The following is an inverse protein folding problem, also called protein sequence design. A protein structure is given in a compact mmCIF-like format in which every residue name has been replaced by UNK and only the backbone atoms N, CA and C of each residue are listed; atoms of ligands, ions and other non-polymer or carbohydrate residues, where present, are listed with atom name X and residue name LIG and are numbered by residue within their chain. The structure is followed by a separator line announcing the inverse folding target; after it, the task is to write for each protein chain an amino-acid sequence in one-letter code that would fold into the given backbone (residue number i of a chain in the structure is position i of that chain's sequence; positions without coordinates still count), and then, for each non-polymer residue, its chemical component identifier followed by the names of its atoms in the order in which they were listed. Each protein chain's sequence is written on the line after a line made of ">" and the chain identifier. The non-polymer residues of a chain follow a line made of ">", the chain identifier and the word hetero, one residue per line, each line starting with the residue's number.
data_IF_541692306427
#
_entry.id   IF_541692306427
#
_cell.length_a   1.000
_cell.length_b   1.000
_cell.length_c   1.000
_cell.angle_alpha   90.00
_cell.angle_beta   90.00
_cell.angle_gamma   90.00
#
_symmetry.space_group_name_H-M   'P 1'
#
loop_
_entity.id
_entity.type
_entity.pdbx_description
1 polymer ?
#
# COMPACT_ATOMS: atom_id res chain seq x y z
N UNK A 1 14.47 11.50 6.08
CA UNK A 1 14.31 12.41 5.42
C UNK A 1 12.41 12.51 4.77
N UNK A 2 11.46 13.49 5.59
CA UNK A 2 10.27 13.78 5.41
C UNK A 2 9.62 14.65 4.48
N UNK A 3 9.07 14.79 3.13
CA UNK A 3 8.41 15.84 2.49
C UNK A 3 6.93 15.76 1.50
N UNK A 4 6.31 16.26 1.81
CA UNK A 4 4.95 16.17 0.40
C UNK A 4 5.65 15.91 -0.86
N UNK A 5 5.10 15.35 -1.46
CA UNK A 5 5.11 15.56 -3.15
C UNK A 5 4.75 16.63 -3.52
N UNK A 6 5.19 16.86 -5.05
CA UNK A 6 4.95 18.09 -5.51
C UNK A 6 4.76 18.04 -6.96
N UNK A 7 4.39 17.25 -7.58
CA UNK A 7 3.99 17.05 -8.68
C UNK A 7 1.99 17.05 -8.61
N UNK A 8 1.49 17.53 -9.88
CA UNK A 8 -0.39 17.43 -9.54
C UNK A 8 -0.53 16.30 -9.19
N UNK A 9 -1.59 16.36 -8.10
CA UNK A 9 -2.91 15.42 -7.85
C UNK A 9 -3.35 14.84 -8.86
N UNK A 10 -3.21 13.19 -8.55
CA UNK A 10 -3.94 12.56 -9.63
C UNK A 10 -5.41 11.81 -8.96
N UNK A 11 -5.67 10.83 -10.31
CA UNK A 11 -7.25 10.48 -9.97
C UNK A 11 -7.18 9.14 -10.11
N UNK A 12 -7.96 8.02 -9.56
CA UNK A 12 -8.23 6.95 -10.26
C UNK A 12 -9.45 6.06 -9.37
N UNK A 13 -9.77 5.02 -10.33
CA UNK A 13 -11.06 5.13 -10.25
C UNK A 13 -10.77 3.61 -10.53
N UNK A 14 -11.46 2.59 -9.01
CA UNK A 14 -11.00 0.84 -9.74
C UNK A 14 -12.78 0.22 -8.83
N UNK A 15 -12.81 -1.04 -9.93
CA UNK A 15 -13.96 -1.64 -9.27
C UNK A 15 -13.31 -2.88 -8.49
N UNK A 16 -13.74 -2.92 -7.29
CA UNK A 16 -13.25 -4.53 -6.23
C UNK A 16 -13.72 -5.33 -6.72
N UNK A 17 -12.91 -6.04 -7.50
CA UNK A 17 -13.23 -7.56 -8.31
C UNK A 17 -12.01 -8.41 -7.67
N UNK A 18 -12.34 -8.71 -6.68
CA UNK A 18 -11.88 -9.74 -5.58
C UNK A 18 -12.11 -10.90 -5.66
N UNK A 19 -12.19 -12.11 -5.95
CA UNK A 19 -12.87 -13.64 -5.60
C UNK A 19 -13.09 -13.55 -3.80
N UNK A 20 -12.08 -12.51 -3.42
CA UNK A 20 -12.31 -13.07 -1.68
C UNK A 20 -12.65 -11.83 -1.13
N UNK A 21 -13.39 -10.83 -2.08
CA UNK A 21 -14.17 -9.72 -1.39
C UNK A 21 -15.24 -9.54 -1.72
N UNK A 22 -16.38 -9.46 -0.74
CA UNK A 22 -17.89 -9.52 -1.01
C UNK A 22 -18.74 -8.60 0.23
N UNK A 23 -18.86 -7.57 -0.97
CA UNK A 23 -20.32 -6.92 -0.17
C UNK A 23 -21.47 -7.26 0.57
N UNK A 24 -21.95 -7.37 1.90
CA UNK A 24 -22.71 -8.07 2.86
C UNK A 24 -24.09 -6.41 2.83
N UNK A 25 -24.71 -6.63 1.97
CA UNK A 25 -25.78 -5.48 2.13
C UNK A 25 -26.89 -5.22 3.30
N UNK A 26 -26.82 -6.21 3.83
CA UNK A 26 -27.66 -6.73 5.45
C UNK A 26 -26.84 -5.85 5.96
N UNK A 27 -26.03 -5.71 6.61
CA UNK A 27 -25.09 -5.30 7.63
C UNK A 27 -23.87 -3.57 7.04
N UNK A 28 -24.31 -3.49 6.01
CA UNK A 28 -23.31 -2.71 5.18
C UNK A 28 -22.15 -2.60 5.76
N UNK A 29 -21.69 -3.91 5.29
CA UNK A 29 -20.23 -4.29 5.64
C UNK A 29 -19.67 -5.09 4.29
N UNK A 30 -18.11 -5.48 4.43
CA UNK A 30 -17.63 -5.86 3.40
C UNK A 30 -16.74 -6.98 4.14
N UNK A 31 -16.89 -8.38 4.19
CA UNK A 31 -16.29 -9.65 4.05
C UNK A 31 -14.73 -9.90 3.25
N UNK A 32 -14.20 -10.15 3.71
CA UNK A 32 -12.54 -10.24 2.84
C UNK A 32 -12.28 -11.36 3.65
N UNK A 33 -10.80 -11.61 2.37
CA UNK A 33 -9.58 -12.68 3.33
C UNK A 33 -8.91 -11.85 3.73
N UNK A 34 -8.85 -11.69 5.54
CA UNK A 34 -7.80 -11.40 6.53
C UNK A 34 -6.53 -12.16 6.65
N UNK A 35 -6.44 -13.42 6.31
CA UNK A 35 -5.18 -14.07 6.43
C UNK A 35 -5.63 -15.67 5.92
N UNK A 36 -4.65 -16.30 5.18
CA UNK A 36 -4.49 -17.54 4.58
C UNK A 36 -3.68 -18.19 5.88
N UNK A 37 -4.54 -19.44 6.49
CA UNK A 37 -4.01 -20.08 8.00
C UNK A 37 -3.58 -21.66 7.46
N UNK A 38 -2.76 -22.14 8.09
CA UNK A 38 -2.45 -23.67 7.72
C UNK A 38 -3.79 -24.50 8.28
N UNK A 39 -4.02 -25.31 7.65
CA UNK A 39 -5.34 -26.44 7.89
C UNK A 39 -4.79 -27.40 9.23
N UNK A 40 -3.99 -27.74 9.40
CA UNK A 40 -3.17 -28.27 10.40
C UNK A 40 -1.59 -27.52 10.63
N UNK A 41 -1.34 -26.94 11.85
CA UNK A 41 -0.60 -25.84 12.30
C UNK A 41 0.46 -26.73 13.10
N UNK A 42 0.00 -27.98 13.71
CA UNK A 42 0.74 -28.51 14.29
C UNK A 42 1.65 -29.60 13.55
N UNK A 43 1.59 -29.83 12.43
CA UNK A 43 2.04 -30.56 10.94
C UNK A 43 2.36 -29.49 10.41
N UNK A 44 2.10 -28.07 10.18
CA UNK A 44 3.41 -26.91 9.63
C UNK A 44 4.77 -26.71 10.47
N UNK A 45 4.35 -26.90 11.62
CA UNK A 45 5.56 -26.70 12.39
C UNK A 45 6.56 -27.74 12.68
N UNK A 46 6.02 -29.08 12.46
CA UNK A 46 6.48 -30.12 12.08
C UNK A 46 7.41 -30.10 10.52
N UNK A 47 7.23 -29.14 10.04
CA UNK A 47 7.99 -28.86 8.98
C UNK A 47 7.08 -29.69 7.86
N UNK A 48 5.83 -29.80 8.00
CA UNK A 48 5.38 -30.42 6.34
C UNK A 48 4.71 -29.35 6.12
N UNK A 49 4.14 -29.64 4.71
CA UNK A 49 3.57 -28.55 3.56
C UNK A 49 2.37 -28.91 3.53
N UNK A 50 1.62 -28.05 4.27
CA UNK A 50 0.38 -27.97 4.54
C UNK A 50 -0.72 -27.38 3.92
N UNK A 51 -1.62 -28.07 3.38
CA UNK A 51 -3.07 -26.82 2.94
C UNK A 51 -2.96 -25.36 3.89
N UNK A 52 -3.61 -24.36 2.61
CA UNK A 52 -3.93 -23.20 3.67
C UNK A 52 -5.03 -23.07 3.06
N UNK A 53 -5.92 -21.87 4.24
CA UNK A 53 -7.56 -21.97 4.18
C UNK A 53 -7.75 -20.41 4.60
N UNK A 54 -8.33 -19.80 3.56
CA UNK A 54 -8.80 -18.63 3.71
C UNK A 54 -9.19 -18.19 5.38
N UNK A 55 -9.19 -17.48 5.98
CA UNK A 55 -9.70 -17.32 7.38
C UNK A 55 -10.34 -15.91 6.72
N UNK A 56 -11.84 -15.88 7.09
CA UNK A 56 -12.59 -14.50 6.78
C UNK A 56 -12.76 -13.44 7.69
N UNK A 57 -12.69 -11.74 7.46
CA UNK A 57 -13.06 -10.79 8.52
C UNK A 57 -14.47 -10.29 7.87
N UNK A 58 -15.30 -9.77 8.61
CA UNK A 58 -16.22 -8.42 8.41
C UNK A 58 -15.89 -7.19 8.88
N UNK A 59 -16.03 -6.28 8.23
CA UNK A 59 -16.03 -4.90 8.64
C UNK A 59 -16.77 -3.94 8.12
N UNK A 60 -17.43 -3.24 8.88
CA UNK A 60 -18.15 -1.72 8.21
C UNK A 60 -17.49 -1.36 6.83
N UNK A 61 -18.70 -0.87 6.32
CA UNK A 61 -17.93 -0.49 4.69
C UNK A 61 -17.29 0.80 4.75
N UNK A 62 -18.09 1.94 5.74
CA UNK A 62 -17.56 3.10 5.80
C UNK A 62 -15.96 3.16 6.48
N UNK A 63 -15.57 1.65 7.41
CA UNK A 63 -14.55 1.30 7.97
C UNK A 63 -13.43 0.68 7.10
N UNK A 64 -14.01 0.07 6.24
CA UNK A 64 -13.12 -0.65 5.01
C UNK A 64 -12.61 0.46 3.65
N UNK A 65 -13.59 0.83 3.56
CA UNK A 65 -14.13 1.56 1.93
C UNK A 65 -12.51 2.80 1.92
N UNK A 66 -12.30 3.60 3.57
CA UNK A 66 -11.25 4.65 3.07
C UNK A 66 -9.90 3.16 3.04
N UNK A 67 -9.32 2.66 3.39
CA UNK A 67 -8.30 1.66 3.51
C UNK A 67 -8.41 1.52 2.15
N UNK A 68 -8.97 0.84 1.14
CA UNK A 68 -8.79 0.10 0.20
C UNK A 68 -8.89 1.59 -0.85
N UNK A 69 -9.35 2.50 -0.70
CA UNK A 69 -8.93 3.46 -1.42
C UNK A 69 -7.49 3.99 -1.06
N UNK A 70 -7.23 4.28 0.13
CA UNK A 70 -5.82 4.48 0.27
C UNK A 70 -4.55 2.99 -0.73
N UNK A 71 -5.31 2.01 -0.90
CA UNK A 71 -4.51 1.14 -1.18
C UNK A 71 -4.30 1.13 -2.92
N UNK A 72 -6.32 1.44 -3.74
CA UNK A 72 -5.91 2.20 -5.08
C UNK A 72 -4.76 2.67 -5.15
N UNK A 73 -5.14 3.69 -4.76
CA UNK A 73 -5.07 5.37 -4.56
C UNK A 73 -2.99 5.09 -4.76
N UNK A 74 -2.72 4.22 -3.42
CA UNK A 74 -0.88 3.63 -3.36
C UNK A 74 -0.36 3.19 -4.49
N UNK A 75 -1.16 2.31 -5.46
CA UNK A 75 -0.63 1.70 -6.49
C UNK A 75 -0.63 1.90 -7.80
N UNK A 76 -1.52 2.77 -7.79
CA UNK A 76 -1.99 4.21 -8.67
C UNK A 76 -0.65 5.18 -8.71
N UNK A 77 -0.54 6.00 -7.71
CA UNK A 77 0.41 6.96 -7.48
C UNK A 77 2.00 6.10 -7.75
N UNK A 78 2.48 4.70 -6.70
CA UNK A 78 3.45 4.42 -7.53
C UNK A 78 3.89 4.00 -9.12
N UNK A 79 2.60 3.84 -9.81
CA UNK A 79 2.95 3.65 -11.18
C UNK A 79 3.11 4.89 -12.08
N UNK A 80 2.88 5.99 -11.46
CA UNK A 80 2.65 7.17 -11.70
C UNK A 80 4.36 7.37 -11.72
N UNK A 81 4.57 7.24 -10.63
CA UNK A 81 5.97 7.83 -9.98
C UNK A 81 7.03 7.32 -10.67
N UNK A 82 6.91 5.72 -11.02
CA UNK A 82 8.25 5.08 -11.61
C UNK A 82 7.57 5.64 -13.36
N UNK A 83 6.69 6.32 -13.93
CA UNK A 83 7.03 6.52 -15.13
C UNK A 83 7.37 7.90 -15.38
N UNK A 84 7.65 8.57 -14.31
CA UNK A 84 7.96 9.98 -14.34
C UNK A 84 9.53 10.00 -13.73
N UNK A 85 9.80 8.85 -13.28
CA UNK A 85 11.00 8.72 -12.84
C UNK A 85 11.84 8.50 -14.42
N UNK A 86 13.41 8.95 -14.33
CA UNK A 86 14.15 8.43 -15.33
C UNK A 86 14.70 7.30 -15.12
N UNK A 87 15.00 7.11 -13.88
CA UNK A 87 16.17 6.25 -12.92
C UNK A 87 15.66 5.68 -12.07
N UNK A 88 16.05 4.56 -11.18
CA UNK A 88 15.74 4.06 -9.77
C UNK A 88 14.14 3.75 -9.58
N UNK A 89 13.40 3.65 -10.32
CA UNK A 89 12.06 2.95 -10.59
C UNK A 89 11.96 2.37 -9.41
N UNK A 90 12.47 1.05 -9.50
CA UNK A 90 12.51 0.08 -9.25
C UNK A 90 12.90 -0.03 -7.44
N UNK A 91 13.70 1.11 -6.95
CA UNK A 91 14.07 0.96 -5.55
C UNK A 91 12.98 1.93 -4.64
N UNK A 92 11.78 2.25 -5.56
CA UNK A 92 11.14 3.30 -4.75
C UNK A 92 9.65 2.10 -4.62
N UNK A 93 8.93 2.25 -3.24
CA UNK A 93 7.87 1.42 -2.59
C UNK A 93 6.81 2.30 -1.85
N UNK A 94 5.65 1.48 -1.75
CA UNK A 94 4.61 2.37 -0.80
C UNK A 94 4.43 1.83 0.35
N UNK A 95 3.93 2.71 1.04
CA UNK A 95 3.13 2.30 2.23
C UNK A 95 1.90 2.90 2.49
N UNK A 96 1.14 2.05 3.05
CA UNK A 96 -0.34 3.04 3.52
C UNK A 96 -0.09 3.48 4.83
N UNK A 97 -0.17 4.07 5.51
CA UNK A 97 -0.19 4.44 7.34
C UNK A 97 -1.61 5.43 7.36
N UNK A 98 -1.56 5.15 8.76
CA UNK A 98 -2.50 6.16 9.52
C UNK A 98 -1.73 7.71 9.98
N UNK A 99 -1.99 9.08 10.21
CA UNK A 99 -1.99 9.69 10.39
C UNK A 99 -2.91 10.42 11.33
N UNK A 100 -2.93 10.71 11.94
CA UNK A 100 -4.18 11.74 13.18
C UNK A 100 -5.33 11.14 12.63
N UNK A 101 -6.02 10.23 12.71
CA UNK A 101 -6.89 9.25 12.11
C UNK A 101 -6.92 8.91 10.31
N UNK A 102 -6.54 9.99 9.98
CA UNK A 102 -6.67 9.82 8.43
C UNK A 102 -5.48 8.93 7.51
N UNK A 103 -5.77 8.34 6.06
CA UNK A 103 -4.84 7.50 5.77
C UNK A 103 -3.89 8.61 5.22
N UNK A 104 -2.69 8.09 5.05
CA UNK A 104 -1.69 8.77 3.81
C UNK A 104 -0.59 7.60 3.33
N UNK A 105 -0.07 8.15 2.34
CA UNK A 105 0.49 6.81 1.49
C UNK A 105 2.00 7.97 1.52
N UNK A 106 3.11 6.85 2.10
CA UNK A 106 3.90 6.88 2.02
C UNK A 106 4.97 6.63 0.90
N UNK A 107 5.48 7.35 -0.22
CA UNK A 107 6.57 6.67 -1.23
C UNK A 107 7.78 6.46 -0.40
N UNK A 108 8.33 5.07 0.03
CA UNK A 108 9.68 4.74 0.42
C UNK A 108 10.91 4.24 -0.47
N UNK A 109 11.68 5.16 -0.34
CA UNK A 109 12.70 4.69 -1.09
C UNK A 109 14.42 4.64 -0.09
N UNK A 110 14.90 3.19 0.25
CA UNK A 110 15.75 3.31 1.42
C UNK A 110 17.17 2.61 1.14
N UNK A 111 17.96 3.35 2.00
CA UNK A 111 19.42 3.15 1.91
C UNK A 111 19.82 1.69 3.04
N UNK A 112 20.64 0.20 2.24
CA UNK A 112 20.55 -0.28 3.01
C UNK A 112 22.00 -0.47 3.37
N UNK A 113 22.87 -0.56 4.93
CA UNK A 113 23.48 -0.63 5.19
C UNK A 113 24.32 -2.36 5.55
N UNK A 114 25.30 -2.87 5.09
CA UNK A 114 25.97 -4.16 6.23
C UNK A 114 26.18 -4.68 7.51
N UNK A 115 26.14 -5.25 8.09
CA UNK A 115 26.72 -5.46 9.19
C UNK A 115 27.91 -5.00 9.92
N UNK A 116 28.71 -4.45 9.11
CA UNK A 116 29.80 -4.12 9.05
C UNK A 116 29.83 -2.36 8.92
N UNK A 117 29.02 -1.93 8.93
CA UNK A 117 28.32 -0.33 8.78
C UNK A 117 28.17 -0.05 7.38
N UNK A 118 29.16 -0.56 6.61
CA UNK A 118 29.49 0.01 4.96
C UNK A 118 28.16 -0.10 4.38
N UNK A 119 27.70 0.74 3.49
CA UNK A 119 26.50 1.07 2.63
C UNK A 119 26.85 -0.43 1.90
N UNK A 120 25.53 -1.20 1.95
CA UNK A 120 25.35 -2.25 1.09
C UNK A 120 24.63 -2.26 0.24
N UNK A 121 23.79 -1.15 0.07
CA UNK A 121 22.47 -0.74 -1.44
C UNK A 121 22.32 0.72 -0.96
N UNK A 122 22.11 1.75 -1.90
CA UNK A 122 22.25 2.86 -2.03
C UNK A 122 20.76 3.08 -3.43
N UNK A 123 19.43 3.95 -3.00
CA UNK A 123 18.81 4.37 -3.69
C UNK A 123 19.24 5.06 -5.17
N UNK A 124 19.16 4.62 -6.58
CA UNK A 124 19.70 5.00 -7.29
C UNK A 124 18.45 6.60 -7.60
N UNK A 125 17.97 6.90 -6.81
CA UNK A 125 16.79 7.70 -7.36
C UNK A 125 17.22 9.35 -6.26
N UNK A 126 17.29 10.24 -6.48
CA UNK A 126 17.83 11.20 -5.12
C UNK A 126 16.32 11.68 -4.96
N UNK A 127 16.26 12.52 -3.58
CA UNK A 127 15.04 12.95 -2.77
C UNK A 127 14.35 13.59 -3.29
N UNK A 128 15.14 15.11 -4.15
CA UNK A 128 14.44 15.84 -4.63
C UNK A 128 13.75 15.51 -6.18
N UNK A 129 14.24 14.51 -6.64
CA UNK A 129 13.62 13.89 -8.20
C UNK A 129 12.67 13.02 -7.62
N UNK A 130 12.73 12.53 -6.44
CA UNK A 130 11.49 11.70 -5.83
C UNK A 130 10.30 12.46 -5.34
N UNK A 131 10.64 13.23 -4.54
CA UNK A 131 9.54 14.68 -4.45
C UNK A 131 9.31 15.64 -5.34
N UNK A 132 9.85 15.67 -6.53
CA UNK A 132 9.23 16.12 -7.81
C UNK A 132 8.25 15.56 -8.87
N UNK A 133 9.20 14.18 -8.76
CA UNK A 133 7.98 13.26 -9.35
C UNK A 133 6.79 12.68 -8.65
N UNK A 134 6.37 12.78 -7.27
CA UNK A 134 5.34 12.24 -6.31
C UNK A 134 4.00 13.41 -6.21
N UNK A 135 3.48 13.28 -6.86
CA UNK A 135 1.66 13.86 -6.70
C UNK A 135 1.44 13.95 -5.25
N UNK A 136 1.66 15.58 -5.20
CA UNK A 136 0.84 15.50 -3.83
C UNK A 136 -0.59 15.10 -2.88
N UNK A 137 -1.23 14.32 -3.95
CA UNK A 137 -2.37 13.76 -3.37
C UNK A 137 -2.79 12.60 -4.44
N UNK A 138 -3.49 12.29 -3.76
CA UNK A 138 -4.32 10.75 -4.99
C UNK A 138 -6.18 10.83 -4.27
N UNK A 139 -7.20 10.88 -5.37
CA UNK A 139 -8.27 10.85 -5.45
C UNK A 139 -8.82 9.49 -5.62
N UNK A 140 -8.94 8.75 -4.85
CA UNK A 140 -9.18 7.26 -5.26
C UNK A 140 -10.81 6.91 -5.03
N UNK A 141 -11.24 6.17 -6.15
CA UNK A 141 -13.17 5.98 -5.88
C UNK A 141 -12.92 4.06 -6.46
N UNK A 142 -12.84 4.14 -5.13
CA UNK A 142 -13.71 2.59 -5.24
C UNK A 142 -14.91 2.38 -5.48
N UNK A 143 -15.65 0.83 -6.25
CA UNK A 143 -16.86 0.49 -6.33
C UNK A 143 -17.16 -0.99 -6.14
N UNK A 144 -18.32 -1.07 -5.47
CA UNK A 144 -18.13 -2.32 -5.38
C UNK A 144 -19.71 -3.11 -4.76
N UNK A 145 -20.23 -4.07 -5.70
CA UNK A 145 -21.71 -3.94 -5.65
C UNK A 145 -22.83 -2.60 -6.34
N UNK A 146 -22.05 -2.08 -6.57
CA UNK A 146 -22.96 -0.69 -6.87
C UNK A 146 -22.57 0.50 -5.57
N UNK A 147 -21.96 0.26 -4.63
CA UNK A 147 -21.58 1.14 -3.85
C UNK A 147 -20.09 1.44 -3.93
N UNK A 148 -20.04 2.73 -3.64
CA UNK A 148 -19.16 4.11 -4.60
C UNK A 148 -18.71 4.76 -3.07
N UNK A 149 -17.09 4.51 -2.86
CA UNK A 149 -16.37 5.72 -1.72
C UNK A 149 -15.40 6.32 -2.26
N UNK A 150 -15.38 7.78 -2.04
CA UNK A 150 -14.12 8.55 -2.88
C UNK A 150 -13.59 8.70 -1.62
N UNK A 151 -12.10 8.84 -1.79
CA UNK A 151 -11.42 9.71 -1.09
C UNK A 151 -10.23 10.15 -1.27
N UNK A 152 -9.51 11.76 -0.93
CA UNK A 152 -8.72 11.93 -1.41
C UNK A 152 -7.46 11.75 -0.14
N UNK A 153 -6.27 11.17 -0.81
CA UNK A 153 -5.38 10.44 0.26
C UNK A 153 -3.77 11.55 0.21
N UNK A 154 -3.53 12.02 1.40
CA UNK A 154 -2.29 12.77 1.17
C UNK A 154 -0.92 11.62 0.71
N UNK A 155 0.13 12.29 -0.50
CA UNK A 155 1.35 11.55 -0.39
C UNK A 155 2.53 11.84 0.01
N UNK A 156 3.51 11.39 0.62
CA UNK A 156 4.66 12.02 1.67
C UNK A 156 5.43 10.50 0.81
N UNK A 157 6.89 11.25 0.38
CA UNK A 157 8.06 10.88 0.14
C UNK A 157 8.62 10.57 1.65
N UNK A 158 9.26 9.73 1.86
CA UNK A 158 10.15 9.44 3.17
C UNK A 158 11.63 8.33 2.44
N UNK A 159 12.64 8.82 2.73
CA UNK A 159 13.46 8.23 3.15
C UNK A 159 14.10 7.17 4.39
N UNK A 160 14.20 5.63 4.34
CA UNK A 160 14.45 4.72 5.09
C UNK A 160 15.86 4.35 4.86
N UNK A 161 16.51 3.99 5.98
CA UNK A 161 17.65 3.11 6.85
C UNK A 161 17.23 2.20 7.32
N UNK A 162 18.16 1.29 6.34
CA UNK A 162 18.07 -0.21 6.98
C UNK A 162 19.22 -0.77 6.92
N UNK A 163 19.33 -1.78 8.14
CA UNK A 163 20.27 -2.54 8.56
C UNK A 163 20.43 -3.69 8.17
N UNK A 164 21.26 -4.70 7.26
CA UNK A 164 21.21 -5.92 7.63
C UNK A 164 21.64 -6.20 8.88
N UNK A 165 21.01 -7.22 9.83
CA UNK A 165 21.26 -7.93 10.57
C UNK A 165 22.51 -9.49 10.86
#
# INVERSE_FOLDING_TARGET
>A
MTDRGRADPVSVEGEVERDAVEYLPENDAVRYVSAWVHSDHEAFVAGENTEREPRYATTPFDEWAPTECAHVGARHVLEVVRTRLERGSDDVSYTVGTENGSKVIYMTYSTTYGRNGSVFSEPSVDHDGLVEATPQSVTATISIDGRNHTETVPVIVKHSVERLE
#
